data_IF_288214572702
#
_entry.id   IF_288214572702
#
_cell.length_a   1.000
_cell.length_b   1.000
_cell.length_c   1.000
_cell.angle_alpha   90.00
_cell.angle_beta   90.00
_cell.angle_gamma   90.00
#
_symmetry.space_group_name_H-M   'P 1'
#
loop_
_entity.id
_entity.type
_entity.pdbx_description
1 polymer ?
#
# COMPACT_ATOMS: atom_id res chain seq x y z
N UNK A 1 22.65 -23.29 36.69
CA UNK A 1 21.48 -22.87 35.96
C UNK A 1 21.46 -21.36 36.55
N UNK A 2 20.85 -20.44 35.59
CA UNK A 2 21.22 -19.13 35.97
C UNK A 2 21.46 -18.65 34.31
N UNK A 3 20.92 -18.88 33.19
CA UNK A 3 19.70 -18.27 32.80
C UNK A 3 19.81 -17.08 31.71
N UNK A 4 20.45 -17.42 30.45
CA UNK A 4 20.56 -16.08 30.03
C UNK A 4 19.41 -16.15 29.00
N UNK A 5 18.83 -15.12 29.81
CA UNK A 5 17.52 -14.60 29.56
C UNK A 5 17.76 -13.76 27.97
N UNK A 6 16.91 -14.15 26.74
CA UNK A 6 17.00 -13.29 25.67
C UNK A 6 16.51 -11.73 25.90
N UNK A 7 16.97 -10.43 25.81
CA UNK A 7 16.54 -9.14 25.69
C UNK A 7 14.92 -9.22 25.47
N UNK A 8 14.29 -8.97 25.57
CA UNK A 8 12.87 -8.44 24.43
C UNK A 8 12.88 -7.48 23.85
N UNK A 9 12.88 -8.48 22.50
CA UNK A 9 12.34 -7.39 21.05
C UNK A 9 11.24 -7.37 21.32
N UNK A 10 11.02 -6.11 21.47
CA UNK A 10 9.52 -5.49 21.58
C UNK A 10 8.70 -5.80 20.39
N UNK A 11 7.95 -5.80 20.37
CA UNK A 11 7.00 -6.74 18.58
C UNK A 11 6.83 -5.56 17.73
N UNK A 12 7.12 -4.26 18.00
CA UNK A 12 6.55 -2.93 17.29
C UNK A 12 7.90 -2.47 16.62
N UNK A 13 8.31 -3.08 15.23
CA UNK A 13 9.28 -2.36 14.72
C UNK A 13 8.39 -0.72 13.80
N UNK A 14 7.37 0.33 14.61
CA UNK A 14 7.20 1.52 14.50
C UNK A 14 8.99 2.11 14.23
N UNK A 15 8.74 2.30 12.89
CA UNK A 15 9.99 3.71 13.15
C UNK A 15 9.76 4.66 14.50
N UNK A 16 10.86 4.42 14.87
CA UNK A 16 11.85 5.43 16.10
C UNK A 16 10.48 7.03 15.99
N UNK A 17 9.55 7.82 16.56
CA UNK A 17 8.56 8.78 16.28
C UNK A 17 9.99 10.15 16.52
N UNK A 18 11.30 9.44 17.26
CA UNK A 18 12.20 10.35 17.48
C UNK A 18 13.04 10.52 16.41
N UNK A 19 13.40 10.14 14.95
CA UNK A 19 13.98 9.87 14.03
C UNK A 19 13.58 11.27 12.82
N UNK A 20 14.34 12.38 12.68
CA UNK A 20 14.04 13.75 12.53
C UNK A 20 14.02 13.04 10.86
N UNK A 21 12.91 13.24 9.99
CA UNK A 21 12.70 13.37 8.79
C UNK A 21 13.64 13.54 7.64
N UNK A 22 14.51 15.05 8.14
CA UNK A 22 15.73 15.15 7.33
C UNK A 22 17.03 14.17 7.27
N UNK A 23 16.87 12.91 8.47
CA UNK A 23 18.01 11.95 8.40
C UNK A 23 17.25 10.75 7.48
N UNK A 24 15.99 10.53 7.15
CA UNK A 24 15.56 10.04 6.66
C UNK A 24 15.83 9.10 4.89
N UNK A 25 16.51 8.52 3.99
CA UNK A 25 16.23 8.45 3.24
C UNK A 25 15.07 8.53 2.23
N UNK A 26 15.10 9.08 1.02
CA UNK A 26 14.12 9.03 0.21
C UNK A 26 13.08 8.02 -0.19
N UNK A 27 14.24 6.97 0.01
CA UNK A 27 13.12 5.58 -0.83
C UNK A 27 12.43 5.09 0.44
N UNK A 28 13.09 5.36 1.74
CA UNK A 28 12.61 4.65 2.99
C UNK A 28 11.35 5.50 2.93
N UNK A 29 11.36 6.92 3.08
CA UNK A 29 9.79 7.47 3.13
C UNK A 29 8.80 7.50 2.04
N UNK A 30 9.46 6.96 0.42
CA UNK A 30 8.62 6.23 -0.68
C UNK A 30 7.69 5.21 0.09
N UNK A 31 8.43 4.27 0.70
CA UNK A 31 8.07 2.95 0.48
C UNK A 31 6.95 3.36 1.80
N UNK A 32 7.58 3.89 2.64
CA UNK A 32 6.58 3.78 3.99
C UNK A 32 4.92 4.08 3.70
N UNK A 33 5.13 5.40 2.63
CA UNK A 33 3.89 6.29 2.60
C UNK A 33 3.53 5.20 1.26
N UNK A 34 4.04 4.28 0.56
CA UNK A 34 3.38 3.40 0.23
C UNK A 34 2.57 2.25 0.59
N UNK A 35 3.11 1.59 1.58
CA UNK A 35 2.65 0.57 2.45
C UNK A 35 1.64 1.46 3.02
N UNK A 36 1.29 2.66 3.51
CA UNK A 36 0.13 3.03 4.69
C UNK A 36 -0.59 3.32 3.21
N UNK A 37 -0.79 3.96 2.29
CA UNK A 37 -1.38 4.25 1.20
C UNK A 37 -1.73 2.95 0.82
N UNK A 38 -1.78 1.61 0.83
CA UNK A 38 -1.44 0.31 -0.03
C UNK A 38 -2.53 -0.39 1.34
N UNK A 39 -2.58 -0.20 2.60
CA UNK A 39 -2.90 -0.64 3.29
C UNK A 39 -4.54 0.28 3.72
N UNK A 40 -4.68 1.44 3.35
CA UNK A 40 -5.67 2.01 3.80
C UNK A 40 -6.59 1.65 2.51
N UNK A 41 -5.82 1.61 1.13
CA UNK A 41 -6.84 1.28 0.17
C UNK A 41 -7.36 -0.44 0.83
N UNK A 42 -6.70 -1.11 1.02
CA UNK A 42 -7.15 -2.45 1.22
C UNK A 42 -8.74 -2.31 1.82
N UNK A 43 -8.09 -1.33 3.30
CA UNK A 43 -9.66 -1.18 4.06
C UNK A 43 -10.52 -1.07 3.58
N UNK A 44 -10.34 0.36 2.76
CA UNK A 44 -11.37 0.68 2.12
C UNK A 44 -11.81 0.33 0.44
N UNK A 45 -11.18 -1.05 0.53
CA UNK A 45 -12.08 -1.89 -0.39
C UNK A 45 -12.91 -3.06 0.15
N UNK A 46 -12.62 -3.27 1.43
CA UNK A 46 -13.68 -4.08 2.83
C UNK A 46 -12.54 -5.25 2.86
N UNK A 47 -11.12 -5.46 2.74
CA UNK A 47 -10.21 -6.03 3.22
C UNK A 47 -10.06 -6.35 4.67
N UNK A 48 -10.17 -5.27 5.18
CA UNK A 48 -10.01 -5.34 6.73
C UNK A 48 -10.46 -6.62 7.23
N UNK A 49 -10.41 -6.65 8.65
CA UNK A 49 -11.11 -7.65 9.71
C UNK A 49 -12.67 -7.23 9.53
N UNK A 50 -12.88 -6.07 9.86
CA UNK A 50 -14.21 -5.48 9.71
C UNK A 50 -14.79 -5.36 8.27
N UNK A 51 -14.56 -5.84 6.89
CA UNK A 51 -14.97 -6.27 5.99
C UNK A 51 -15.84 -5.39 5.31
N UNK A 52 -17.25 -5.27 5.30
CA UNK A 52 -18.04 -4.50 4.76
C UNK A 52 -18.36 -3.47 5.18
N UNK A 53 -18.06 -2.57 6.66
CA UNK A 53 -18.59 -1.90 7.55
C UNK A 53 -17.30 -0.62 7.23
N UNK A 54 -16.36 -0.88 7.02
CA UNK A 54 -14.94 -0.21 6.51
C UNK A 54 -15.20 0.16 4.83
N UNK A 55 -15.77 -0.25 4.19
CA UNK A 55 -15.85 -0.39 2.55
C UNK A 55 -15.94 1.27 2.22
N UNK A 56 -15.53 1.99 1.50
CA UNK A 56 -15.56 3.10 0.95
C UNK A 56 -14.80 3.46 -0.47
N UNK A 57 -15.58 3.24 -1.39
CA UNK A 57 -14.54 2.51 -2.99
C UNK A 57 -14.55 4.24 -3.35
N UNK A 58 -15.33 5.24 -3.13
CA UNK A 58 -15.09 6.66 -3.09
C UNK A 58 -13.81 7.32 -2.67
N UNK A 59 -13.64 6.40 -1.47
CA UNK A 59 -12.02 6.93 -0.96
C UNK A 59 -10.82 6.25 -1.18
N UNK A 60 -11.45 4.33 -1.72
CA UNK A 60 -10.58 3.37 -2.07
C UNK A 60 -10.04 4.13 -3.55
N UNK A 61 -10.98 4.40 -4.79
CA UNK A 61 -10.29 5.14 -5.52
C UNK A 61 -9.14 6.19 -5.55
N UNK A 62 -9.53 7.16 -4.52
CA UNK A 62 -8.33 8.38 -4.48
C UNK A 62 -7.35 7.24 -4.00
N UNK A 63 -7.04 6.71 -2.82
CA UNK A 63 -5.96 6.10 -2.54
C UNK A 63 -5.19 5.30 -3.31
N UNK A 64 -5.75 4.44 -4.73
CA UNK A 64 -5.39 3.33 -5.24
C UNK A 64 -4.83 4.54 -5.91
N UNK A 65 -5.39 5.35 -6.83
CA UNK A 65 -5.05 6.17 -7.83
C UNK A 65 -3.53 7.05 -7.51
N UNK A 66 -3.57 7.48 -5.93
CA UNK A 66 -2.39 8.03 -5.80
C UNK A 66 -1.23 7.35 -5.82
N UNK A 67 -1.83 6.02 -4.89
CA UNK A 67 -0.51 4.74 -4.92
C UNK A 67 0.02 4.52 -6.28
N UNK A 68 -0.88 4.30 -6.95
CA UNK A 68 -0.39 3.56 -8.82
C UNK A 68 0.30 4.98 -9.46
N UNK A 69 -0.02 6.21 -9.26
CA UNK A 69 1.08 7.40 -9.55
C UNK A 69 2.62 7.55 -9.18
N UNK A 70 2.38 7.51 -7.46
CA UNK A 70 3.56 7.16 -6.81
C UNK A 70 4.64 6.13 -7.21
N UNK A 71 3.96 4.97 -7.09
CA UNK A 71 4.90 3.61 -7.34
C UNK A 71 5.54 3.21 -8.98
N UNK A 72 4.42 3.90 -9.84
CA UNK A 72 4.70 4.55 -11.48
C UNK A 72 5.61 5.47 -11.95
N UNK A 73 6.18 6.89 -10.67
CA UNK A 73 7.06 7.68 -10.90
C UNK A 73 7.98 7.46 -10.01
N UNK A 74 8.35 6.23 -9.35
CA UNK A 74 9.31 6.03 -8.22
C UNK A 74 9.69 4.96 -8.44
N UNK A 75 9.39 3.96 -9.36
CA UNK A 75 10.16 2.74 -9.68
C UNK A 75 11.69 2.62 -10.13
N UNK A 76 11.85 3.53 -11.17
CA UNK A 76 13.62 3.84 -11.65
C UNK A 76 14.02 3.50 -10.13
N UNK A 77 13.82 4.62 -8.78
CA UNK A 77 14.74 4.81 -7.80
C UNK A 77 15.02 3.54 -6.77
N UNK A 78 13.51 3.28 -6.77
CA UNK A 78 13.30 2.23 -5.66
C UNK A 78 14.19 0.94 -5.84
N UNK A 79 14.51 0.85 -7.39
CA UNK A 79 15.17 -0.62 -7.92
C UNK A 79 13.72 -1.87 -8.07
N UNK A 80 14.33 -3.07 -8.19
CA UNK A 80 13.52 -4.02 -9.23
C UNK A 80 13.06 -4.56 -8.10
N UNK A 81 13.60 -5.13 -6.89
CA UNK A 81 12.53 -5.86 -5.53
C UNK A 81 11.70 -5.33 -5.00
N UNK A 82 11.77 -3.91 -4.55
CA UNK A 82 10.84 -3.23 -4.06
C UNK A 82 9.79 -2.84 -4.73
N UNK A 83 10.66 -2.00 -6.10
CA UNK A 83 8.88 -2.02 -7.05
C UNK A 83 8.29 -3.04 -7.32
N UNK A 84 8.70 -4.27 -7.21
CA UNK A 84 7.84 -5.25 -7.75
C UNK A 84 6.65 -5.55 -6.55
N UNK A 85 7.54 -5.83 -5.27
CA UNK A 85 6.21 -5.78 -4.08
C UNK A 85 4.86 -5.21 -3.87
N UNK A 86 5.63 -3.70 -4.53
CA UNK A 86 4.19 -2.36 -4.47
C UNK A 86 3.29 -2.77 -5.49
N UNK A 87 3.82 -2.90 -6.83
CA UNK A 87 3.26 -2.93 -8.12
C UNK A 87 2.23 -4.24 -7.37
N UNK A 88 2.65 -5.36 -7.06
CA UNK A 88 2.05 -6.79 -6.71
C UNK A 88 0.93 -6.16 -5.57
N UNK A 89 1.25 -5.57 -4.89
CA UNK A 89 0.24 -5.06 -3.83
C UNK A 89 -0.67 -4.08 -4.43
N UNK A 90 -0.68 -3.36 -5.16
CA UNK A 90 -1.31 -1.92 -5.93
C UNK A 90 -2.10 -3.13 -6.91
N UNK A 91 -1.67 -4.26 -7.10
CA UNK A 91 -2.93 -5.04 -8.75
C UNK A 91 -3.59 -5.90 -7.56
N UNK A 92 -3.88 -5.95 -6.49
CA UNK A 92 -4.44 -7.13 -5.32
C UNK A 92 -5.19 -6.32 -5.07
N UNK A 93 -5.41 -4.56 -4.79
CA UNK A 93 -6.30 -3.43 -4.45
C UNK A 93 -7.39 -3.23 -5.75
N UNK A 94 -6.48 -3.15 -6.45
CA UNK A 94 -7.06 -2.57 -7.92
C UNK A 94 -8.12 -3.75 -8.06
N UNK A 95 -7.82 -5.18 -8.31
CA UNK A 95 -8.41 -6.49 -8.25
C UNK A 95 -9.85 -6.14 -7.01
N UNK A 96 -9.87 -5.68 -5.87
CA UNK A 96 -10.26 -6.06 -4.90
C UNK A 96 -11.47 -4.93 -4.79
N UNK A 97 -10.98 -3.34 -5.93
CA UNK A 97 -11.88 -2.93 -5.69
C UNK A 97 -12.67 -2.80 -7.15
N UNK A 98 -12.35 -3.70 -8.31
CA UNK A 98 -13.09 -3.75 -8.91
C UNK A 98 -14.42 -4.92 -8.68
N UNK A 99 -13.99 -5.91 -8.07
CA UNK A 99 -14.61 -7.42 -7.39
C UNK A 99 -15.67 -6.33 -6.28
N UNK A 100 -15.59 -5.71 -6.00
CA UNK A 100 -16.19 -4.44 -4.59
C UNK A 100 -17.42 -3.76 -5.38
N UNK A 101 -16.66 -3.23 -6.30
CA UNK A 101 -17.76 -2.66 -7.34
C UNK A 101 -19.17 -2.65 -8.17
N UNK A 102 -20.14 -2.06 -7.45
CA UNK A 102 -21.73 -3.00 -7.65
C UNK A 102 -21.32 -2.17 -9.59
N UNK A 103 -20.63 -1.08 -9.87
CA UNK A 103 -20.39 -0.51 -11.44
C UNK A 103 -19.26 -0.95 -11.59
N UNK A 104 -18.78 -1.74 -11.76
CA UNK A 104 -17.69 -2.09 -12.49
C UNK A 104 -16.96 -1.01 -13.59
N UNK A 105 -15.60 -0.22 -13.59
CA UNK A 105 -15.16 0.83 -14.56
C UNK A 105 -14.92 -0.07 -15.45
N UNK A 106 -15.08 0.03 -17.30
CA UNK A 106 -14.55 -0.17 -18.59
C UNK A 106 -12.74 -0.54 -17.84
N UNK A 107 -12.27 -1.97 -18.65
CA UNK A 107 -10.92 -2.26 -18.60
C UNK A 107 -10.15 -0.77 -18.98
N UNK A 108 -9.00 -0.23 -18.19
CA UNK A 108 -7.76 0.49 -18.08
C UNK A 108 -8.42 2.31 -17.54
N UNK A 109 -9.55 2.14 -17.62
CA UNK A 109 -10.24 2.69 -16.59
C UNK A 109 -10.59 2.88 -14.74
N UNK A 110 -9.94 1.73 -14.19
CA UNK A 110 -10.11 1.40 -13.15
C UNK A 110 -9.03 2.35 -12.43
N UNK A 111 -9.39 2.96 -10.75
CA UNK A 111 -8.68 3.42 -10.49
C UNK A 111 -7.42 3.05 -10.66
N UNK A 112 -6.56 4.22 -10.69
CA UNK A 112 -4.90 3.96 -11.11
C UNK A 112 -4.63 3.40 -12.74
N UNK A 113 -4.97 2.62 -13.15
CA UNK A 113 -5.04 2.25 -14.36
C UNK A 113 -4.58 2.93 -15.26
N UNK A 114 -4.60 3.98 -15.26
CA UNK A 114 -4.06 5.00 -16.16
C UNK A 114 -2.70 4.89 -16.21
N UNK A 115 -2.04 4.55 -14.81
CA UNK A 115 -0.64 4.03 -14.66
C UNK A 115 0.28 3.09 -15.19
N UNK A 116 -1.06 2.19 -14.49
CA UNK A 116 -0.63 0.86 -14.43
C UNK A 116 -1.49 -0.48 -16.03
N UNK A 117 -2.00 0.21 -16.85
CA UNK A 117 -3.02 -0.41 -17.62
C UNK A 117 -4.29 -1.36 -16.77
N UNK A 118 -4.70 -1.83 -17.83
CA UNK A 118 -6.08 -2.67 -17.05
C UNK A 118 -5.70 -4.05 -16.25
N UNK A 119 -5.90 -4.48 -15.24
CA UNK A 119 -6.04 -5.07 -14.52
C UNK A 119 -6.89 -6.17 -14.86
N UNK A 120 -6.68 -7.81 -14.51
CA UNK A 120 -7.09 -9.04 -14.81
C UNK A 120 -6.62 -9.92 -14.00
#
# INVERSE_FOLDING_TARGET
>A
MSDSSPLPVDPTVMADPSRDIADVPAVEIINTVSVHLLSAAAVKCGLSENGEAERDLAEARKLITALAGLITAAAPELGDHHARVLRDGLRSVQLAFREASPFPDAPGQGPGEKYTGAVS
#
